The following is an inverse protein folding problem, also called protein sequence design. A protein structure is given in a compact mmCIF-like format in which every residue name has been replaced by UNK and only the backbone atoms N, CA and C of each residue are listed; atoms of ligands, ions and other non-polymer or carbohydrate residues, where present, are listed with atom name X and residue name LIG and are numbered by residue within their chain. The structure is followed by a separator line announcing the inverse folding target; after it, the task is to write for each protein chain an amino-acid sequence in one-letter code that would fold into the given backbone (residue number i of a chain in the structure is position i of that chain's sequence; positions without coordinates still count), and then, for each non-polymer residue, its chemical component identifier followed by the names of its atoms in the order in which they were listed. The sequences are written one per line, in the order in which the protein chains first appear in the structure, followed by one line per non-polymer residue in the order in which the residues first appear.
data_IF_652476156606
#
_entry.id   IF_652476156606
#
_cell.length_a   1.000
_cell.length_b   1.000
_cell.length_c   1.000
_cell.angle_alpha   90.00
_cell.angle_beta   90.00
_cell.angle_gamma   90.00
#
_symmetry.space_group_name_H-M   'P 1'
#
loop_
_entity.id
_entity.type
_entity.pdbx_description
1 polymer ?
2 water ?
#
# COMPACT_ATOMS: atom_id res chain seq x y z
N UNK A 1 -12.10 -2.63 4.72
CA UNK A 1 -11.73 -2.89 3.29
C UNK A 1 -10.32 -2.35 3.02
N UNK A 2 -9.43 -3.18 2.44
CA UNK A 2 -8.20 -2.67 1.82
C UNK A 2 -8.36 -2.39 0.35
N UNK A 3 -8.09 -1.16 -0.03
CA UNK A 3 -8.11 -0.78 -1.43
C UNK A 3 -6.75 -0.20 -1.78
N UNK A 4 -6.57 0.10 -3.07
CA UNK A 4 -5.36 0.76 -3.56
C UNK A 4 -5.56 1.45 -4.91
N UNK A 5 -5.40 2.77 -4.95
CA UNK A 5 -5.57 3.55 -6.18
C UNK A 5 -4.37 3.43 -7.08
N UNK A 6 -3.20 3.67 -6.50
CA UNK A 6 -1.96 3.54 -7.23
C UNK A 6 -1.34 2.18 -6.98
N UNK A 7 -1.35 1.32 -7.98
CA UNK A 7 -0.71 0.03 -7.84
C UNK A 7 0.44 -0.20 -8.81
N UNK A 8 1.41 -1.00 -8.37
CA UNK A 8 2.62 -1.21 -9.14
C UNK A 8 2.96 -2.67 -9.11
N UNK A 9 3.38 -3.22 -10.23
CA UNK A 9 3.67 -4.65 -10.31
C UNK A 9 4.79 -4.95 -11.28
N UNK A 10 5.77 -5.76 -10.87
CA UNK A 10 6.83 -6.20 -11.79
C UNK A 10 6.30 -7.13 -12.84
N UNK A 11 6.87 -7.08 -14.03
CA UNK A 11 6.46 -8.00 -15.07
C UNK A 11 7.12 -9.35 -14.81
N UNK A 12 6.36 -10.30 -14.25
CA UNK A 12 6.93 -11.60 -13.90
C UNK A 12 5.86 -12.49 -13.31
N UNK A 13 6.03 -13.80 -13.45
CA UNK A 13 5.09 -14.76 -12.88
C UNK A 13 5.70 -15.40 -11.66
N UNK A 14 5.09 -15.21 -10.49
CA UNK A 14 3.99 -14.29 -10.26
C UNK A 14 4.58 -12.92 -10.09
N UNK A 15 3.73 -11.90 -10.04
CA UNK A 15 4.27 -10.55 -9.99
C UNK A 15 4.37 -10.11 -8.54
N UNK A 16 5.35 -9.28 -8.21
CA UNK A 16 5.31 -8.65 -6.90
C UNK A 16 4.80 -7.23 -7.07
N UNK A 17 3.75 -6.91 -6.33
CA UNK A 17 3.08 -5.64 -6.48
C UNK A 17 3.08 -4.90 -5.17
N UNK A 18 3.38 -3.62 -5.24
CA UNK A 18 3.38 -2.76 -4.06
C UNK A 18 2.29 -1.70 -4.29
N UNK A 19 1.79 -1.10 -3.22
CA UNK A 19 0.80 -0.05 -3.38
C UNK A 19 1.33 1.33 -2.96
N UNK A 20 1.44 2.24 -3.91
CA UNK A 20 2.11 3.51 -3.64
C UNK A 20 1.29 4.58 -2.93
N UNK A 21 -0.01 4.38 -2.78
CA UNK A 21 -0.78 5.51 -2.32
C UNK A 21 -0.59 5.69 -0.85
N UNK A 22 -0.81 6.92 -0.39
CA UNK A 22 -0.25 7.38 0.86
C UNK A 22 -1.32 7.99 1.80
N UNK A 23 -1.53 7.36 2.95
CA UNK A 23 -2.60 7.74 3.89
C UNK A 23 -2.02 8.46 5.10
N UNK A 24 -2.87 9.10 5.91
CA UNK A 24 -2.42 9.74 7.17
C UNK A 24 -2.63 8.87 8.44
N UNK A 25 -1.61 8.76 9.29
CA UNK A 25 -1.69 8.10 10.60
C UNK A 25 -1.61 6.59 10.59
N UNK A 26 -2.14 5.95 9.56
CA UNK A 26 -1.93 4.52 9.43
C UNK A 26 -2.25 3.91 8.08
N UNK A 27 -1.63 2.77 7.82
CA UNK A 27 -1.98 1.95 6.66
C UNK A 27 -3.31 1.21 6.74
N UNK A 28 -3.77 0.70 5.60
CA UNK A 28 -5.05 -0.01 5.59
C UNK A 28 -5.06 -1.30 6.41
N UNK A 29 -6.24 -1.92 6.52
CA UNK A 29 -6.45 -2.95 7.52
C UNK A 29 -5.58 -4.18 7.30
N UNK A 30 -5.28 -4.48 6.05
CA UNK A 30 -4.52 -5.68 5.74
C UNK A 30 -3.08 -5.37 5.35
N UNK A 31 -2.50 -4.35 5.96
CA UNK A 31 -1.09 -4.08 5.68
C UNK A 31 -0.17 -4.54 6.80
N UNK A 32 0.71 -5.49 6.47
CA UNK A 32 1.70 -5.98 7.43
C UNK A 32 2.72 -4.92 7.82
N UNK A 33 3.54 -4.51 6.86
CA UNK A 33 4.56 -3.50 7.10
C UNK A 33 4.12 -2.11 6.62
N UNK A 34 4.01 -1.18 7.56
CA UNK A 34 3.47 0.16 7.35
C UNK A 34 4.53 1.16 7.75
N UNK A 35 4.92 2.06 6.86
CA UNK A 35 6.07 2.92 7.11
C UNK A 35 5.66 4.36 6.97
N UNK A 36 5.67 5.08 8.09
CA UNK A 36 5.14 6.43 8.20
C UNK A 36 6.19 7.48 8.50
N UNK A 37 5.95 8.69 8.01
CA UNK A 37 6.75 9.86 8.36
C UNK A 37 6.67 10.07 9.85
N UNK A 38 7.80 10.25 10.51
CA UNK A 38 7.80 10.61 11.91
C UNK A 38 7.36 12.07 12.08
N UNK A 39 6.05 12.30 12.05
CA UNK A 39 5.50 13.65 12.26
C UNK A 39 3.98 13.66 12.32
N UNK A 40 3.41 14.61 13.06
CA UNK A 40 1.96 14.66 13.20
C UNK A 40 1.37 15.65 12.24
N UNK A 41 0.34 15.25 11.48
CA UNK A 41 -0.08 13.88 11.22
C UNK A 41 0.89 13.20 10.29
N UNK A 42 0.83 11.88 10.22
CA UNK A 42 1.92 11.13 9.63
C UNK A 42 1.60 10.55 8.26
N UNK A 43 2.58 10.55 7.39
CA UNK A 43 2.35 10.09 6.04
C UNK A 43 2.73 8.64 6.02
N UNK A 44 1.71 7.80 5.93
CA UNK A 44 1.94 6.38 5.93
C UNK A 44 1.77 5.72 4.55
N UNK A 45 2.79 4.98 4.12
CA UNK A 45 2.72 4.10 2.95
C UNK A 45 2.66 2.69 3.47
N UNK A 46 2.19 1.77 2.63
CA UNK A 46 2.28 0.35 2.94
C UNK A 46 3.26 -0.35 2.03
N UNK A 47 4.35 -0.86 2.61
CA UNK A 47 5.48 -1.31 1.81
C UNK A 47 5.38 -2.78 1.42
N UNK A 48 4.28 -3.42 1.81
CA UNK A 48 4.01 -4.82 1.47
C UNK A 48 4.18 -5.03 -0.04
N UNK A 49 4.66 -6.20 -0.45
CA UNK A 49 4.83 -6.50 -1.87
C UNK A 49 3.99 -7.69 -2.33
N UNK A 50 2.69 -7.69 -2.04
CA UNK A 50 1.76 -8.79 -2.42
C UNK A 50 1.69 -9.08 -3.92
N UNK A 51 1.31 -10.30 -4.32
CA UNK A 51 1.35 -10.66 -5.75
C UNK A 51 0.04 -10.48 -6.53
N UNK A 52 -0.67 -9.40 -6.18
CA UNK A 52 -1.91 -8.95 -6.84
C UNK A 52 -2.22 -7.52 -6.37
N UNK A 53 -2.92 -6.75 -7.19
CA UNK A 53 -3.27 -5.40 -6.79
C UNK A 53 -4.63 -5.37 -6.14
N UNK A 54 -4.81 -4.61 -5.08
CA UNK A 54 -6.17 -4.36 -4.62
C UNK A 54 -6.95 -3.48 -5.62
N UNK A 55 -8.24 -3.29 -5.39
CA UNK A 55 -9.03 -2.49 -6.31
C UNK A 55 -8.99 -1.06 -5.79
N UNK A 56 -9.25 -0.07 -6.64
CA UNK A 56 -9.38 1.34 -6.26
C UNK A 56 -10.22 1.59 -4.98
N UNK A 57 -10.53 2.85 -4.64
CA UNK A 57 -11.43 3.08 -3.49
C UNK A 57 -12.68 3.97 -3.71
N UNK A 58 -13.41 4.18 -2.60
CA UNK A 58 -14.48 5.21 -2.45
C UNK A 58 -15.85 4.81 -3.02
#
# INVERSE_FOLDING_TARGET
KPCCDQCACTKSNPPQCRCSDMRLNSCHSACKSCICALSYPAQCFCVDITDFCYEPCK
#
